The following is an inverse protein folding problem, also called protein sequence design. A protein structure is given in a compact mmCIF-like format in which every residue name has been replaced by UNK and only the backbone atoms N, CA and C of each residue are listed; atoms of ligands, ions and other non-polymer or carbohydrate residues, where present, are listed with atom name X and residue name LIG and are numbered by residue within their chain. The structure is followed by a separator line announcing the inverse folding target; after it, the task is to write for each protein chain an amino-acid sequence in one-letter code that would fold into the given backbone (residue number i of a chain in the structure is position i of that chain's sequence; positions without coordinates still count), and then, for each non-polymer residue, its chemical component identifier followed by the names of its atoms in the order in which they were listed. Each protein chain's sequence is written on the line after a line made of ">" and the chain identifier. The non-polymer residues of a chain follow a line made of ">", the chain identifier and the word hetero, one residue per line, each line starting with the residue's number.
data_IF_252695901586
#
_entry.id   IF_252695901586
#
_cell.length_a   1.000
_cell.length_b   1.000
_cell.length_c   1.000
_cell.angle_alpha   90.00
_cell.angle_beta   90.00
_cell.angle_gamma   90.00
#
_symmetry.space_group_name_H-M   'P 1'
#
loop_
_entity.id
_entity.type
_entity.pdbx_description
1 polymer ?
#
# COMPACT_ATOMS: atom_id res chain seq x y z
N UNK A 1 -13.08 34.36 -4.32
CA UNK A 1 -14.18 33.56 -4.40
C UNK A 1 -13.63 32.41 -4.77
N UNK A 2 -12.67 31.36 -4.36
CA UNK A 2 -13.02 30.45 -2.71
C UNK A 2 -14.11 29.30 -3.40
N UNK A 3 -13.95 28.02 -3.11
CA UNK A 3 -12.87 27.61 -2.73
C UNK A 3 -12.53 25.89 -3.54
N UNK A 4 -10.98 25.80 -3.92
CA UNK A 4 -10.72 24.17 -4.54
C UNK A 4 -10.79 22.83 -3.48
N UNK A 5 -11.87 22.65 -3.86
CA UNK A 5 -12.03 21.29 -2.97
C UNK A 5 -10.68 20.20 -2.60
N UNK A 6 -10.24 20.46 -2.04
CA UNK A 6 -9.20 19.64 -1.11
C UNK A 6 -9.86 18.32 -1.24
N UNK A 7 -9.34 17.24 -1.50
CA UNK A 7 -9.52 15.52 -1.39
C UNK A 7 -9.41 15.51 -0.35
N UNK A 8 -10.02 15.24 0.98
CA UNK A 8 -9.92 14.99 2.45
C UNK A 8 -9.75 13.53 2.35
N UNK A 9 -8.18 13.09 2.09
CA UNK A 9 -8.01 11.72 3.09
C UNK A 9 -8.83 11.30 3.97
N UNK A 10 -9.89 10.54 3.52
CA UNK A 10 -10.89 10.00 4.76
C UNK A 10 -9.89 8.83 5.57
N UNK A 11 -8.99 9.64 6.37
CA UNK A 11 -8.71 8.99 7.34
C UNK A 11 -9.53 8.27 8.31
N UNK A 12 -10.10 6.97 8.90
CA UNK A 12 -11.05 6.40 9.32
C UNK A 12 -10.23 6.67 10.84
N UNK A 13 -11.07 7.15 11.91
CA UNK A 13 -10.54 7.07 13.24
C UNK A 13 -9.74 6.12 13.15
N UNK A 14 -8.66 5.91 14.55
CA UNK A 14 -8.28 4.79 14.88
C UNK A 14 -8.98 4.81 16.21
N UNK A 15 -9.89 3.75 16.58
CA UNK A 15 -10.73 2.80 17.81
C UNK A 15 -9.44 2.61 18.64
N UNK A 16 -9.67 2.41 20.01
CA UNK A 16 -8.43 2.50 20.77
C UNK A 16 -8.99 0.47 20.80
N UNK A 17 -8.19 -0.35 20.64
CA UNK A 17 -8.22 -1.60 20.35
C UNK A 17 -8.23 -2.16 18.95
N UNK A 18 -7.85 -1.37 18.01
CA UNK A 18 -7.22 -1.78 16.13
C UNK A 18 -5.86 -1.69 16.56
N UNK A 19 -5.43 -3.56 16.39
CA UNK A 19 -4.13 -3.69 16.22
C UNK A 19 -3.91 -3.66 14.62
N UNK A 20 -2.84 -2.25 14.61
CA UNK A 20 -2.51 -2.26 13.13
C UNK A 20 -1.67 -3.04 12.43
N UNK A 21 -1.72 -4.04 11.89
CA UNK A 21 -0.52 -5.26 10.84
C UNK A 21 0.25 -5.02 10.32
N UNK A 22 1.26 -5.60 10.28
CA UNK A 22 2.15 -4.93 8.69
C UNK A 22 1.39 -4.96 7.40
N UNK A 23 0.14 -5.84 6.90
CA UNK A 23 -0.36 -5.58 5.91
C UNK A 23 -0.96 -4.26 5.99
N UNK A 24 -1.85 -4.17 7.00
CA UNK A 24 -2.76 -2.54 7.14
C UNK A 24 -1.53 -1.62 6.36
N UNK A 25 -0.56 -1.97 6.93
CA UNK A 25 0.57 -0.44 6.49
C UNK A 25 1.26 -0.52 5.35
N UNK A 26 1.66 -2.03 4.93
CA UNK A 26 1.77 -1.89 3.24
C UNK A 26 0.40 -1.71 2.50
N UNK A 27 -0.82 -1.46 2.69
CA UNK A 27 -1.78 -0.87 2.10
C UNK A 27 -1.76 0.55 2.17
N UNK A 28 -1.24 0.97 3.02
CA UNK A 28 -1.17 2.69 3.92
C UNK A 28 -0.19 3.07 2.60
N UNK A 29 0.63 2.07 2.82
CA UNK A 29 1.79 2.65 2.12
C UNK A 29 2.27 2.79 0.52
N UNK A 30 0.81 1.79 -0.13
CA UNK A 30 0.68 1.80 -1.71
C UNK A 30 0.29 3.22 -1.89
N UNK A 31 -1.06 3.22 -0.93
CA UNK A 31 -1.98 4.62 -0.96
C UNK A 31 -1.01 5.94 -0.62
N UNK A 32 -0.33 6.12 -0.07
CA UNK A 32 0.30 7.11 -0.30
C UNK A 32 1.31 7.49 -1.16
N UNK A 33 2.14 6.25 -1.35
CA UNK A 33 3.13 6.36 -2.35
C UNK A 33 3.59 5.65 -3.54
N UNK A 34 2.50 4.76 -3.89
CA UNK A 34 2.43 4.52 -5.50
C UNK A 34 2.72 5.31 -6.65
N UNK A 35 3.42 5.28 -7.67
CA UNK A 35 4.14 3.76 -7.68
C UNK A 35 5.29 3.58 -6.68
N UNK A 36 5.17 2.24 -6.18
CA UNK A 36 6.19 1.89 -5.16
C UNK A 36 6.90 0.48 -5.63
N UNK A 37 8.16 0.49 -5.48
CA UNK A 37 8.85 -1.03 -5.86
C UNK A 37 8.88 -1.95 -4.48
N UNK A 38 8.13 -3.28 -4.93
CA UNK A 38 8.38 -4.02 -4.09
C UNK A 38 9.29 -4.59 -2.91
N UNK A 39 10.81 -4.16 -3.82
CA UNK A 39 11.83 -4.05 -2.76
C UNK A 39 11.80 -3.05 -1.74
N UNK A 40 11.50 -1.62 -1.78
CA UNK A 40 11.25 -0.68 -1.45
C UNK A 40 10.35 -0.78 -0.19
N UNK A 41 9.01 -1.52 -1.03
CA UNK A 41 8.68 -1.26 0.15
C UNK A 41 8.71 -2.75 1.52
N UNK A 42 9.23 -3.45 0.95
CA UNK A 42 9.88 -4.38 1.99
C UNK A 42 10.85 -4.17 2.68
N UNK A 43 12.08 -3.33 2.27
CA UNK A 43 12.90 -2.50 3.62
C UNK A 43 12.47 -1.74 4.46
N UNK A 44 11.20 -0.87 3.94
CA UNK A 44 10.41 0.17 4.69
C UNK A 44 9.95 -0.50 6.06
N UNK A 45 8.91 -1.75 5.69
CA UNK A 45 7.92 -2.68 6.59
C UNK A 45 9.49 -3.45 7.26
N UNK A 46 11.01 -3.84 7.13
CA UNK A 46 11.54 -4.80 7.33
C UNK A 46 11.21 -6.31 7.31
N UNK A 47 11.04 -6.65 6.18
CA UNK A 47 10.33 -7.69 5.65
C UNK A 47 10.35 -8.39 4.61
N UNK A 48 10.87 -9.69 4.49
CA UNK A 48 11.28 -10.43 3.42
C UNK A 48 10.39 -9.83 2.28
N UNK A 49 10.87 -9.51 1.01
CA UNK A 49 10.71 -9.60 -0.06
C UNK A 49 9.25 -10.20 -0.19
N UNK A 50 9.35 -11.32 -0.80
CA UNK A 50 8.38 -12.39 -0.64
C UNK A 50 7.09 -12.60 0.09
N UNK A 51 7.34 -11.89 1.89
CA UNK A 51 5.91 -11.78 2.55
C UNK A 51 5.54 -10.99 2.03
N UNK A 52 6.53 -9.80 1.55
CA UNK A 52 5.58 -8.48 1.00
C UNK A 52 4.83 -8.71 -0.13
N UNK A 53 5.12 -9.28 -1.15
CA UNK A 53 4.81 -9.65 -2.32
C UNK A 53 3.37 -10.82 -2.28
N UNK A 54 3.18 -11.75 -1.10
CA UNK A 54 2.38 -12.37 -1.00
C UNK A 54 1.32 -11.83 -0.07
N UNK A 55 1.68 -11.16 0.47
CA UNK A 55 0.55 -9.83 1.01
C UNK A 55 -0.18 -9.01 -0.03
N UNK A 56 0.95 -8.14 -0.37
CA UNK A 56 0.49 -7.65 -1.85
C UNK A 56 -0.52 -8.44 -3.15
N UNK A 57 -0.12 -9.46 -3.10
CA UNK A 57 -1.24 -10.41 -3.66
C UNK A 57 -2.80 -10.70 -3.12
N UNK A 58 -3.19 -10.75 -1.47
CA UNK A 58 -3.90 -10.60 -1.17
C UNK A 58 -4.82 -9.61 -1.14
N UNK A 59 -4.07 -8.49 -1.11
CA UNK A 59 -4.82 -7.21 -1.13
C UNK A 59 -5.12 -6.97 -2.67
N UNK A 60 -4.35 -7.22 -3.83
CA UNK A 60 -4.91 -7.48 -5.15
C UNK A 60 -6.22 -7.92 -5.34
N UNK A 61 -5.91 -9.63 -4.34
CA UNK A 61 -6.79 -10.64 -4.76
C UNK A 61 -8.44 -10.06 -4.04
N UNK A 62 -8.38 -8.63 -3.01
CA UNK A 62 -9.35 -8.55 -2.36
C UNK A 62 -9.77 -6.89 -2.91
N UNK A 63 -9.21 -6.69 -4.09
CA UNK A 63 -9.44 -5.32 -5.20
C UNK A 63 -9.10 -3.86 -4.02
N UNK A 64 -8.04 -4.17 -3.36
CA UNK A 64 -7.67 -2.93 -2.48
C UNK A 64 -6.25 -2.85 -3.22
N UNK A 65 -5.19 -3.08 -3.77
CA UNK A 65 -4.58 -2.82 -4.37
C UNK A 65 -4.40 -3.15 -6.17
N UNK A 66 -3.31 -2.26 -6.35
CA UNK A 66 -2.66 -3.51 -7.72
C UNK A 66 -1.27 -3.82 -7.72
N UNK A 67 -0.91 -5.27 -8.54
CA UNK A 67 0.24 -5.25 -8.27
C UNK A 67 0.73 -5.08 -10.31
N UNK A 68 1.75 -4.15 -10.63
CA UNK A 68 2.46 -4.18 -11.82
C UNK A 68 3.79 -4.51 -11.73
N UNK A 69 3.14 -5.49 -12.89
CA UNK A 69 4.55 -6.01 -13.43
C UNK A 69 5.28 -5.99 -14.29
N UNK A 70 6.42 -5.00 -14.62
CA UNK A 70 6.88 -3.93 -15.66
C UNK A 70 7.64 -5.31 -16.60
N UNK A 71 7.44 -4.96 -17.81
CA UNK A 71 8.70 -5.83 -18.60
C UNK A 71 9.97 -6.28 -17.86
N UNK A 72 10.18 -5.35 -17.78
CA UNK A 72 11.94 -4.97 -16.84
C UNK A 72 11.74 -4.32 -15.81
N UNK A 73 12.28 -5.33 -14.74
CA UNK A 73 12.59 -4.64 -13.36
C UNK A 73 11.74 -5.49 -12.15
N UNK A 74 11.47 -4.95 -11.75
CA UNK A 74 11.38 -5.44 -10.26
C UNK A 74 9.50 -4.98 -10.31
N UNK A 75 8.79 -5.82 -9.83
CA UNK A 75 7.03 -5.66 -9.58
C UNK A 75 7.01 -5.00 -8.49
N UNK A 76 5.80 -3.94 -8.81
CA UNK A 76 5.75 -2.19 -7.69
C UNK A 76 4.29 -2.35 -7.89
N UNK A 77 3.90 -1.69 -6.28
CA UNK A 77 2.31 -1.49 -5.75
C UNK A 77 1.70 -0.46 -6.81
N UNK A 78 0.34 -0.40 -7.24
CA UNK A 78 -0.03 0.54 -7.85
C UNK A 78 -1.54 0.58 -7.26
N UNK A 79 -2.12 1.79 -7.34
CA UNK A 79 -3.55 2.24 -7.28
C UNK A 79 -4.51 2.40 -8.34
#
# INVERSE_FOLDING_TARGET
>A
MGLLRKAESRKAPHEPGNVETDIDRLYTLALERAPLKLSKAAEILGKPKDIVEDWARTLEAAGLLKLHYPPVGEPELVQ
#
